data_IF_788155782784
#
_entry.id   IF_788155782784
#
_cell.length_a   1.000
_cell.length_b   1.000
_cell.length_c   1.000
_cell.angle_alpha   90.00
_cell.angle_beta   90.00
_cell.angle_gamma   90.00
#
_symmetry.space_group_name_H-M   'P 1'
#
loop_
_entity.id
_entity.type
_entity.pdbx_description
1 polymer ?
#
# COMPACT_ATOMS: atom_id res chain seq x y z
N UNK A 1 5.26 -0.04 16.87
CA UNK A 1 4.42 -1.18 16.53
C UNK A 1 5.04 -2.21 16.41
N UNK A 2 5.59 -3.93 17.55
CA UNK A 2 6.70 -4.40 17.36
C UNK A 2 6.57 -5.10 16.23
N UNK A 3 5.66 -5.73 15.15
CA UNK A 3 5.76 -6.33 14.40
C UNK A 3 6.57 -5.09 13.13
N UNK A 4 6.43 -4.35 12.94
CA UNK A 4 7.11 -3.58 11.76
C UNK A 4 8.90 -3.56 12.11
N UNK A 5 9.01 -3.16 13.75
CA UNK A 5 10.24 -2.61 13.90
C UNK A 5 11.06 -4.38 13.75
N UNK A 6 9.94 -5.81 14.41
CA UNK A 6 10.65 -6.52 14.01
C UNK A 6 11.17 -7.19 12.32
N UNK A 7 10.63 -6.52 11.58
CA UNK A 7 10.19 -7.27 9.94
C UNK A 7 11.16 -6.36 9.08
N UNK A 8 11.27 -5.22 9.90
CA UNK A 8 11.63 -4.09 8.90
C UNK A 8 13.29 -3.58 9.30
N UNK A 9 13.77 -3.65 8.21
CA UNK A 9 15.84 -3.18 8.76
C UNK A 9 15.71 -2.15 7.78
N UNK A 10 16.64 -1.23 8.59
CA UNK A 10 17.07 0.35 8.40
C UNK A 10 17.61 0.02 6.89
N UNK A 11 17.15 1.36 5.99
CA UNK A 11 17.07 0.88 4.48
C UNK A 11 16.51 0.41 3.68
N UNK A 12 15.80 -0.79 3.93
CA UNK A 12 14.66 -1.79 3.39
C UNK A 12 14.05 -1.07 2.30
N UNK A 13 13.65 -1.15 1.17
CA UNK A 13 12.93 -1.14 0.33
C UNK A 13 11.33 -0.97 0.50
N UNK A 14 10.57 -0.21 0.79
CA UNK A 14 9.21 -0.66 1.58
C UNK A 14 8.31 -0.17 0.26
N UNK A 15 7.30 -1.07 0.07
CA UNK A 15 6.13 -0.55 -0.39
C UNK A 15 4.79 -0.21 0.19
N UNK A 16 4.41 1.16 -0.08
CA UNK A 16 3.18 1.28 1.27
C UNK A 16 1.52 1.76 0.21
N UNK A 17 0.97 0.57 -0.10
CA UNK A 17 0.14 0.80 -1.17
C UNK A 17 -1.04 1.70 -0.88
N UNK A 18 -1.19 2.43 -1.51
CA UNK A 18 -2.45 3.50 -1.46
C UNK A 18 -2.52 4.28 -3.09
N UNK A 19 -3.68 4.76 -3.15
CA UNK A 19 -4.57 5.62 -4.13
C UNK A 19 -5.65 6.28 -3.63
N UNK A 20 -6.83 6.69 -4.37
CA UNK A 20 -7.45 7.75 -3.99
C UNK A 20 -8.50 7.32 -3.30
N UNK A 21 -8.70 5.73 -3.89
CA UNK A 21 -9.88 4.79 -3.43
C UNK A 21 -9.35 3.32 -2.57
N UNK A 22 -8.42 3.27 -2.22
CA UNK A 22 -8.20 2.34 -1.52
C UNK A 22 -6.40 2.54 -0.62
N UNK A 23 -6.44 2.30 0.32
CA UNK A 23 -5.38 2.87 0.89
C UNK A 23 -4.72 1.59 2.55
N UNK A 24 -3.92 1.33 2.42
CA UNK A 24 -3.29 1.07 3.54
C UNK A 24 -3.45 1.88 5.01
N UNK A 25 -4.13 2.29 4.91
CA UNK A 25 -4.14 3.46 6.04
C UNK A 25 -3.59 3.12 7.78
N UNK A 26 -4.17 2.09 8.33
CA UNK A 26 -3.51 1.88 9.76
C UNK A 26 -2.28 1.28 9.43
N UNK A 27 -1.57 0.56 8.67
CA UNK A 27 -0.50 -0.21 7.95
C UNK A 27 0.87 1.53 7.81
N UNK A 28 -0.15 2.73 7.36
CA UNK A 28 0.81 3.80 7.29
C UNK A 28 0.74 4.59 8.57
N UNK A 29 -0.74 4.41 9.49
CA UNK A 29 -0.27 5.33 10.67
C UNK A 29 0.55 3.90 11.79
N UNK A 30 0.63 3.19 11.23
CA UNK A 30 1.94 2.03 11.76
C UNK A 30 3.32 2.51 11.69
N UNK A 31 3.31 2.67 10.32
CA UNK A 31 4.97 2.88 10.17
C UNK A 31 4.78 4.30 10.39
N UNK A 32 4.77 5.19 10.53
CA UNK A 32 4.84 6.48 10.73
C UNK A 32 5.55 6.68 12.63
N UNK A 33 4.82 5.46 13.40
CA UNK A 33 4.77 5.57 14.73
C UNK A 33 5.79 5.03 15.40
N UNK A 34 6.98 4.16 14.32
CA UNK A 34 8.45 3.07 14.68
C UNK A 34 9.38 3.67 14.95
N UNK A 35 9.96 3.52 15.68
CA UNK A 35 10.94 4.15 16.48
C UNK A 35 12.11 4.40 15.25
N UNK A 36 12.48 5.57 15.22
CA UNK A 36 13.70 5.73 13.84
C UNK A 36 15.00 5.72 14.35
N UNK A 37 15.05 5.39 15.37
CA UNK A 37 16.60 4.42 15.90
C UNK A 37 16.29 3.03 15.82
N UNK A 38 15.50 2.53 15.09
CA UNK A 38 15.90 1.18 14.78
C UNK A 38 14.91 1.12 13.21
N UNK A 39 14.24 1.87 12.90
CA UNK A 39 14.02 2.09 11.33
C UNK A 39 14.19 2.84 10.65
N UNK A 40 14.89 3.43 10.04
CA UNK A 40 15.57 4.37 9.24
C UNK A 40 15.66 4.70 8.09
N UNK A 41 15.84 5.76 7.12
CA UNK A 41 16.57 5.45 5.99
C UNK A 41 15.68 4.86 4.51
N UNK A 42 14.47 4.60 4.96
CA UNK A 42 13.71 3.44 4.17
C UNK A 42 13.36 3.87 3.04
N UNK A 43 13.79 3.26 1.79
CA UNK A 43 13.27 3.82 0.61
C UNK A 43 11.60 3.24 0.01
N UNK A 44 10.87 4.16 0.06
CA UNK A 44 9.80 4.08 -0.11
C UNK A 44 9.17 4.18 -1.58
N UNK A 45 8.74 2.65 -1.89
CA UNK A 45 7.49 3.13 -3.11
C UNK A 45 6.44 3.09 -2.89
N UNK A 46 5.69 4.03 -3.44
CA UNK A 46 4.07 4.76 -3.45
C UNK A 46 3.32 4.47 -5.23
N UNK A 47 2.36 4.43 -5.55
CA UNK A 47 1.54 4.59 -6.57
C UNK A 47 1.09 6.13 -6.18
N UNK A 48 0.71 6.33 -5.52
CA UNK A 48 -0.12 7.75 -4.95
C UNK A 48 -0.02 8.06 -3.51
N UNK A 49 0.31 9.36 -3.32
CA UNK A 49 0.65 9.99 -2.08
C UNK A 49 -0.78 10.58 -1.94
N UNK A 50 -1.79 9.57 -0.96
CA UNK A 50 -3.16 10.43 -0.78
C UNK A 50 -3.34 10.70 0.10
N UNK A 51 -2.26 9.93 1.15
CA UNK A 51 -2.15 10.29 2.75
C UNK A 51 -1.36 11.14 3.18
N UNK A 52 -1.42 11.56 4.61
CA UNK A 52 -0.38 12.40 4.85
C UNK A 52 0.60 11.93 5.87
N UNK A 53 0.34 10.80 5.89
CA UNK A 53 1.14 9.85 6.43
C UNK A 53 2.29 9.05 5.47
N UNK A 54 1.69 9.19 3.98
CA UNK A 54 2.80 8.84 3.09
C UNK A 54 4.21 9.65 3.42
N UNK A 55 3.77 11.07 3.75
CA UNK A 55 4.86 12.00 4.30
C UNK A 55 5.17 12.02 5.18
N UNK A 56 4.31 11.64 6.29
CA UNK A 56 4.94 11.77 7.46
C UNK A 56 6.00 11.09 7.99
N UNK A 57 6.24 9.56 7.45
CA UNK A 57 7.70 8.49 7.80
C UNK A 57 8.77 9.66 6.93
N UNK A 58 8.71 10.73 6.28
CA UNK A 58 9.90 11.22 6.02
C UNK A 58 10.42 12.53 6.77
N UNK A 59 8.57 12.93 7.60
CA UNK A 59 9.21 14.28 8.68
C UNK A 59 9.93 13.53 9.93
N UNK A 60 9.57 12.66 10.11
CA UNK A 60 9.95 11.30 11.31
C UNK A 60 11.43 10.89 11.30
N UNK A 61 12.02 10.99 9.96
CA UNK A 61 12.91 10.62 9.65
C UNK A 61 13.04 8.91 9.49
N UNK A 62 12.24 8.36 9.43
CA UNK A 62 11.65 6.80 8.98
C UNK A 62 12.47 6.43 7.63
N UNK A 63 11.74 7.28 6.52
CA UNK A 63 12.15 7.03 5.28
C UNK A 63 13.12 8.15 4.90
N UNK A 64 13.88 7.83 3.62
CA UNK A 64 14.70 8.97 2.86
C UNK A 64 14.29 8.97 1.83
N UNK A 65 14.22 8.38 1.15
CA UNK A 65 14.10 8.23 -0.43
C UNK A 65 12.91 8.06 -0.70
N UNK A 66 12.51 8.87 -2.06
CA UNK A 66 10.90 8.19 -2.93
C UNK A 66 11.07 7.89 -3.90
N UNK A 67 10.15 6.49 -4.50
CA UNK A 67 10.25 6.55 -5.91
C UNK A 67 8.45 6.26 -6.17
N UNK A 68 7.85 7.18 -7.31
CA UNK A 68 6.29 7.40 -6.73
C UNK A 68 5.54 7.62 -8.17
N UNK A 69 4.44 7.84 -8.37
CA UNK A 69 3.57 7.68 -9.74
C UNK A 69 3.00 8.78 -9.83
N UNK A 70 1.96 9.21 -8.87
CA UNK A 70 1.63 10.46 -8.69
C UNK A 70 1.55 11.33 -6.88
N UNK A 71 1.45 12.49 -7.14
CA UNK A 71 1.75 13.21 -5.54
C UNK A 71 0.45 13.12 -5.23
N UNK A 72 -0.80 13.34 -6.56
CA UNK A 72 -2.13 13.42 -5.24
C UNK A 72 -2.25 14.92 -4.66
N UNK A 73 -3.08 14.35 -3.56
CA UNK A 73 -3.15 15.32 -2.81
C UNK A 73 -2.53 16.42 -1.93
N UNK A 74 -0.98 15.43 -2.09
CA UNK A 74 0.18 15.73 -0.93
C UNK A 74 1.38 16.95 -1.74
N UNK A 75 0.93 16.98 -3.30
CA UNK A 75 1.64 17.08 -4.06
C UNK A 75 2.95 18.65 -3.49
N UNK A 76 1.59 19.33 -2.71
CA UNK A 76 2.34 20.90 -2.11
C UNK A 76 3.34 20.79 -1.08
N UNK A 77 3.03 19.23 -0.56
CA UNK A 77 3.91 19.26 0.78
C UNK A 77 5.19 18.60 0.45
N UNK A 78 4.88 17.41 -0.27
CA UNK A 78 5.81 16.79 -1.36
C UNK A 78 7.22 17.82 -1.87
N UNK A 79 6.48 18.65 -2.31
CA UNK A 79 7.48 19.78 -3.28
C UNK A 79 8.48 20.52 -2.18
N UNK A 80 7.57 21.12 -0.78
CA UNK A 80 8.42 21.07 0.18
C UNK A 80 9.52 20.71 0.78
N UNK A 81 9.07 19.60 1.60
CA UNK A 81 10.13 18.33 1.75
C UNK A 81 11.08 18.27 1.37
N UNK A 82 10.77 18.12 -0.72
CA UNK A 82 12.02 17.39 -1.14
C UNK A 82 13.19 19.39 -1.45
N UNK A 83 12.04 20.58 -1.16
CA UNK A 83 12.96 21.69 -1.24
C UNK A 83 14.05 21.86 -0.31
N UNK A 84 13.26 21.30 0.56
CA UNK A 84 14.21 21.36 2.22
C UNK A 84 15.30 20.43 2.56
N UNK A 85 15.38 19.32 1.30
CA UNK A 85 16.23 17.79 1.27
C UNK A 85 16.26 16.86 2.52
N UNK A 86 14.64 17.25 2.67
CA UNK A 86 14.17 16.15 3.93
C UNK A 86 13.86 14.55 2.99
N UNK A 87 13.70 14.94 1.49
CA UNK A 87 13.23 13.73 0.83
C UNK A 87 14.42 13.75 -0.63
N UNK A 88 15.17 12.71 -0.72
CA UNK A 88 15.27 12.20 -1.87
C UNK A 88 14.20 11.69 -3.27
N UNK A 89 14.42 11.98 -4.21
CA UNK A 89 13.13 11.52 -5.16
C UNK A 89 13.95 10.58 -6.29
N UNK A 90 13.43 9.15 -6.34
CA UNK A 90 14.74 8.59 -7.26
C UNK A 90 14.30 8.76 -8.51
N UNK A 91 12.69 8.46 -8.54
CA UNK A 91 11.97 9.06 -9.52
C UNK A 91 10.72 8.98 -9.42
N UNK A 92 9.64 9.70 -10.67
CA UNK A 92 8.13 9.64 -11.10
C UNK A 92 8.22 8.73 -11.96
N UNK A 93 7.53 8.26 -11.74
CA UNK A 93 6.66 6.72 -13.18
C UNK A 93 5.59 6.66 -13.74
N UNK A 94 5.38 6.56 -14.68
CA UNK A 94 4.02 6.37 -14.80
C UNK A 94 3.44 4.79 -14.44
N UNK A 95 2.15 5.04 -14.09
CA UNK A 95 1.62 3.95 -13.39
C UNK A 95 2.33 2.59 -14.06
N UNK A 96 1.85 2.19 -15.41
CA UNK A 96 3.12 1.09 -16.09
C UNK A 96 3.93 0.93 -16.00
N UNK A 97 4.91 1.43 -15.91
CA UNK A 97 6.17 1.88 -15.83
C UNK A 97 6.21 0.97 -14.13
N UNK A 98 5.91 2.03 -13.25
CA UNK A 98 6.02 1.34 -11.86
C UNK A 98 5.55 -0.18 -11.71
N UNK A 99 4.80 -0.68 -12.05
CA UNK A 99 4.37 -1.70 -12.08
C UNK A 99 5.52 -2.80 -12.75
N UNK A 100 6.01 -2.19 -13.73
CA UNK A 100 7.27 -3.34 -14.46
C UNK A 100 8.35 -3.11 -13.18
N UNK A 101 8.40 -2.11 -12.87
CA UNK A 101 9.63 -1.26 -12.16
C UNK A 101 9.49 -2.42 -10.74
N UNK A 102 8.53 -2.92 -10.16
CA UNK A 102 8.64 -3.97 -9.07
C UNK A 102 8.58 -5.12 -9.60
N UNK A 103 9.23 -5.72 -10.87
CA UNK A 103 9.86 -7.08 -10.67
C UNK A 103 11.06 -6.90 -11.72
N UNK A 104 11.54 -5.61 -11.75
CA UNK A 104 13.04 -5.59 -12.05
C UNK A 104 14.43 -4.91 -11.12
N UNK A 105 13.67 -3.57 -10.46
CA UNK A 105 14.61 -2.92 -9.61
C UNK A 105 13.83 -2.05 -8.55
N UNK A 106 12.58 -1.84 -8.43
CA UNK A 106 12.05 -1.46 -7.18
C UNK A 106 11.05 -2.55 -6.25
N UNK A 107 12.09 -4.09 -6.96
CA UNK A 107 11.10 -5.02 -5.63
C UNK A 107 10.82 -4.36 -4.54
N UNK A 108 9.81 -4.73 -3.76
CA UNK A 108 9.67 -4.14 -2.27
C UNK A 108 10.54 -5.39 -1.33
N UNK A 109 11.33 -5.17 -0.23
CA UNK A 109 11.59 -6.00 0.41
C UNK A 109 10.44 -6.30 1.74
N UNK A 110 9.48 -5.06 1.67
CA UNK A 110 8.24 -5.46 2.62
C UNK A 110 7.16 -4.91 2.06
N UNK A 111 6.38 -5.54 1.70
CA UNK A 111 5.38 -4.38 1.45
C UNK A 111 3.96 -4.60 2.53
N UNK A 112 3.33 -3.18 2.60
CA UNK A 112 2.13 -2.89 3.52
C UNK A 112 0.47 -2.55 2.67
N UNK A 113 0.12 -3.90 2.50
CA UNK A 113 -1.35 -3.86 1.67
C UNK A 113 -2.12 -3.62 2.51
N UNK A 114 -3.39 -3.38 1.18
CA UNK A 114 -4.50 -3.45 2.25
C UNK A 114 -5.51 -4.14 0.55
N UNK A 115 -6.55 -5.14 1.89
CA UNK A 115 -7.52 -5.59 1.09
C UNK A 115 -8.80 -5.58 2.09
N UNK A 116 -10.18 -5.94 1.25
CA UNK A 116 -11.43 -5.91 1.63
C UNK A 116 -11.38 -7.24 2.79
N UNK A 117 -10.85 -8.17 2.77
CA UNK A 117 -11.59 -9.65 3.93
C UNK A 117 -10.32 -10.20 3.17
N UNK A 118 -9.89 -10.91 4.42
CA UNK A 118 -9.30 -12.50 4.71
C UNK A 118 -9.83 -13.72 5.12
N UNK A 119 -9.62 -14.67 4.64
CA UNK A 119 -10.22 -15.76 5.32
C UNK A 119 -9.33 -16.54 6.28
N UNK A 120 -9.78 -17.49 7.04
CA UNK A 120 -8.70 -18.00 8.01
C UNK A 120 -7.58 -18.62 7.48
N UNK A 121 -7.41 -19.10 6.46
CA UNK A 121 -6.11 -19.59 5.55
C UNK A 121 -5.43 -18.31 5.45
N UNK A 122 -5.49 -17.24 5.59
CA UNK A 122 -4.73 -16.13 5.60
C UNK A 122 -4.90 -15.81 3.57
N UNK A 123 -6.15 -16.43 2.91
CA UNK A 123 -5.97 -15.98 1.31
C UNK A 123 -7.29 -14.48 1.75
N UNK A 124 -6.12 -13.55 0.72
CA UNK A 124 -6.77 -12.43 0.23
C UNK A 124 -7.89 -11.91 -0.57
N UNK A 125 -8.89 -10.83 -0.03
CA UNK A 125 -10.31 -10.34 -1.04
C UNK A 125 -10.18 -8.98 -1.32
N UNK A 126 -9.33 -8.61 -2.03
CA UNK A 126 -9.30 -7.36 -2.55
C UNK A 126 -10.47 -6.32 -2.67
N UNK A 127 -11.28 -6.97 -3.01
CA UNK A 127 -12.96 -6.65 -3.06
C UNK A 127 -12.77 -5.44 -4.58
N UNK A 128 -13.77 -4.21 -4.50
CA UNK A 128 -14.05 -3.56 -5.75
C UNK A 128 -12.77 -3.15 -6.29
N UNK A 129 -11.73 -3.08 -5.93
CA UNK A 129 -11.05 -2.18 -6.31
C UNK A 129 -9.54 -3.35 -6.15
N UNK A 130 -9.02 -3.86 -6.97
CA UNK A 130 -7.25 -4.36 -6.81
C UNK A 130 -6.39 -3.77 -7.37
N UNK A 131 -6.49 -3.24 -8.13
CA UNK A 131 -5.36 -1.60 -8.49
C UNK A 131 -4.07 -2.31 -8.69
N UNK A 132 -2.92 -2.03 -8.20
CA UNK A 132 -1.44 -2.33 -7.88
C UNK A 132 -1.59 -3.55 -6.42
N UNK A 133 -2.31 -4.00 -5.68
CA UNK A 133 -2.03 -4.61 -4.56
C UNK A 133 -1.57 -6.44 -5.70
N UNK A 134 -2.41 -6.88 -6.32
CA UNK A 134 -1.36 -8.08 -7.16
C UNK A 134 0.03 -8.08 -7.44
N UNK A 135 0.22 -6.79 -8.76
CA UNK A 135 1.97 -6.48 -8.70
C UNK A 135 2.74 -6.84 -7.58
N UNK A 136 2.28 -5.71 -6.32
CA UNK A 136 3.17 -5.30 -5.64
C UNK A 136 3.38 -6.48 -4.75
N UNK A 137 2.25 -7.51 -5.17
CA UNK A 137 2.11 -8.74 -3.48
C UNK A 137 3.01 -9.42 -4.77
N UNK A 138 2.75 -9.87 -5.66
CA UNK A 138 4.02 -10.72 -6.53
C UNK A 138 4.87 -10.90 -6.72
N UNK A 139 5.58 -9.25 -6.79
CA UNK A 139 7.01 -9.18 -6.74
C UNK A 139 7.87 -8.88 -5.76
N UNK A 140 6.73 -8.82 -4.67
CA UNK A 140 7.49 -8.55 -3.39
C UNK A 140 7.19 -10.64 -2.83
N UNK A 141 6.78 -11.27 -2.59
CA UNK A 141 6.44 -12.73 -2.42
C UNK A 141 7.56 -13.64 -3.42
N UNK A 142 7.62 -13.39 -4.70
CA UNK A 142 8.65 -13.53 -5.49
C UNK A 142 9.72 -13.68 -5.12
N UNK A 143 10.32 -12.30 -4.80
CA UNK A 143 11.64 -12.14 -4.04
C UNK A 143 11.55 -12.56 -2.76
N UNK A 144 11.04 -13.40 -1.88
CA UNK A 144 11.06 -13.85 -0.47
C UNK A 144 11.12 -12.66 0.17
N UNK A 145 9.96 -11.65 -0.13
CA UNK A 145 9.97 -10.14 0.49
C UNK A 145 8.65 -10.93 1.79
N UNK A 146 8.10 -9.68 2.42
CA UNK A 146 7.45 -10.10 3.75
C UNK A 146 6.25 -8.99 2.96
N UNK A 147 5.00 -9.49 2.52
CA UNK A 147 3.98 -9.05 2.96
C UNK A 147 2.56 -9.01 3.52
N UNK A 148 2.35 -7.83 4.36
CA UNK A 148 1.56 -7.31 5.47
C UNK A 148 0.54 -6.70 5.06
N UNK A 149 -0.80 -7.45 5.01
CA UNK A 149 -2.26 -7.51 4.78
C UNK A 149 -2.97 -6.81 5.68
N UNK A 150 -2.90 -5.52 5.79
CA UNK A 150 -4.54 -4.70 6.64
C UNK A 150 -5.86 -5.10 5.73
N UNK A 151 -6.69 -5.92 6.51
CA UNK A 151 -8.25 -6.14 5.97
C UNK A 151 -9.67 -5.26 7.13
N UNK A 152 -10.40 -5.26 6.52
CA UNK A 152 -11.14 -4.74 6.89
C UNK A 152 -12.26 -5.49 7.96
N UNK A 153 -12.11 -6.85 7.33
CA UNK A 153 -12.83 -8.31 7.94
C UNK A 153 -12.18 -9.77 7.69
N UNK A 154 -12.81 -10.46 8.48
CA UNK A 154 -12.24 -11.95 8.60
C UNK A 154 -13.51 -12.96 8.17
N UNK A 155 -13.38 -13.37 7.17
CA UNK A 155 -14.23 -14.24 6.48
C UNK A 155 -14.50 -15.63 6.67
N UNK A 156 -15.75 -16.45 6.60
CA UNK A 156 -15.51 -17.92 6.18
C UNK A 156 -15.05 -18.14 4.21
N UNK A 157 -13.92 -18.75 4.23
CA UNK A 157 -13.79 -19.02 2.99
C UNK A 157 -15.20 -19.89 2.67
N UNK A 158 -15.61 -20.72 3.09
CA UNK A 158 -16.34 -21.38 2.81
C UNK A 158 -18.05 -21.03 2.55
N UNK A 159 -18.12 -19.93 3.36
CA UNK A 159 -19.68 -19.29 3.28
C UNK A 159 -19.42 -18.21 2.38
N UNK A 160 -18.17 -17.48 2.60
CA UNK A 160 -18.21 -16.05 1.69
C UNK A 160 -18.83 -16.10 -0.16
N UNK A 161 -19.52 -15.09 0.33
CA UNK A 161 -20.23 -14.44 -1.17
C UNK A 161 -19.18 -13.59 -2.24
N UNK A 162 -18.09 -13.80 -1.61
CA UNK A 162 -16.92 -13.14 -2.46
C UNK A 162 -16.75 -13.78 -3.58
N UNK A 163 -16.10 -12.93 -4.48
CA UNK A 163 -16.65 -14.07 -6.11
C UNK A 163 -15.50 -14.66 -6.08
N UNK A 164 -14.02 -14.25 -6.00
CA UNK A 164 -12.85 -15.37 -5.87
C UNK A 164 -11.82 -14.68 -4.47
N UNK A 165 -11.05 -15.22 -4.60
CA UNK A 165 -9.51 -15.11 -3.90
C UNK A 165 -8.78 -14.35 -4.79
N UNK A 166 -8.54 -13.08 -4.79
CA UNK A 166 -7.79 -12.33 -5.50
C UNK A 166 -5.86 -12.87 -5.23
N UNK A 167 -5.56 -13.21 -4.13
CA UNK A 167 -4.11 -13.39 -3.49
C UNK A 167 -4.12 -14.20 -2.55
N UNK A 168 -3.37 -15.68 -2.98
CA UNK A 168 -3.55 -17.26 -2.36
C UNK A 168 -2.27 -16.67 -1.05
N UNK A 169 -2.97 -17.45 0.17
CA UNK A 169 -1.90 -17.37 1.49
C UNK A 169 -0.68 -17.51 1.07
N UNK A 170 -0.27 -18.32 0.24
CA UNK A 170 1.39 -18.52 0.61
C UNK A 170 2.08 -17.48 -0.21
N UNK A 171 1.40 -16.36 -0.34
CA UNK A 171 1.88 -15.28 -0.85
C UNK A 171 2.08 -13.70 0.30
N UNK A 172 1.41 -14.03 1.92
CA UNK A 172 1.00 -13.47 2.90
C UNK A 172 1.80 -13.62 3.92
N UNK A 173 2.44 -12.69 4.24
CA UNK A 173 3.10 -13.19 5.53
C UNK A 173 2.38 -12.67 6.93
N UNK A 174 1.80 -11.99 6.78
CA UNK A 174 0.97 -11.48 7.73
C UNK A 174 -0.43 -11.10 7.67
N UNK A 175 -1.67 -11.11 8.12
CA UNK A 175 -2.62 -10.24 8.16
C UNK A 175 -2.88 -9.55 9.23
N UNK A 176 -3.59 -8.49 9.35
CA UNK A 176 -4.03 -7.49 10.18
C UNK A 176 -5.23 -7.10 10.10
N UNK A 177 -6.39 -7.14 11.02
CA UNK A 177 -7.37 -6.80 10.88
C UNK A 177 -7.34 -5.29 11.43
N UNK A 178 -7.60 -4.31 10.69
CA UNK A 178 -7.52 -2.95 10.84
C UNK A 178 -8.89 -2.78 11.88
N UNK A 179 -8.77 -1.87 12.97
CA UNK A 179 -9.61 -1.22 14.33
C UNK A 179 -11.04 -0.64 13.54
N UNK A 180 -10.57 0.07 12.38
CA UNK A 180 -11.82 0.49 11.27
C UNK A 180 -11.80 -0.05 10.40
N UNK A 181 -12.96 -0.37 9.52
CA UNK A 181 -12.30 -0.33 8.28
C UNK A 181 -12.33 0.53 7.42
N UNK A 182 -11.54 0.42 6.33
CA UNK A 182 -11.38 1.42 5.63
C UNK A 182 -11.77 1.68 3.92
N UNK A 183 -12.60 2.67 3.57
CA UNK A 183 -13.60 2.25 2.24
C UNK A 183 -12.69 1.99 1.06
N UNK A 184 -13.08 1.46 0.45
CA UNK A 184 -12.82 0.51 -0.57
C UNK A 184 -13.69 0.76 -2.37
N UNK A 185 -13.34 2.07 -2.34
CA UNK A 185 -14.17 2.11 -3.47
C UNK A 185 -14.08 1.47 -4.37
N UNK A 186 -14.80 1.41 -5.37
CA UNK A 186 -14.61 0.87 -6.93
C UNK A 186 -13.85 1.49 -7.90
N UNK A 187 -13.03 0.98 -8.73
CA UNK A 187 -12.65 1.61 -9.86
C UNK A 187 -13.72 2.11 -10.75
N UNK A 188 -14.00 3.57 -11.17
CA UNK A 188 -14.71 4.31 -12.06
C UNK A 188 -15.02 3.84 -13.01
N UNK A 189 -15.57 2.71 -13.15
CA UNK A 189 -16.43 1.99 -15.12
C UNK A 189 -17.39 2.82 -14.81
N UNK A 190 -17.84 3.25 -15.83
CA UNK A 190 -19.05 4.05 -16.25
C UNK A 190 -20.08 2.94 -16.22
N UNK A 191 -20.60 3.40 -14.95
CA UNK A 191 -22.23 2.37 -14.84
C UNK A 191 -22.97 3.41 -15.75
N UNK A 192 -23.48 2.30 -16.89
CA UNK A 192 -24.48 3.07 -17.60
C UNK A 192 -25.64 3.42 -17.29
N UNK A 193 -25.86 2.67 -15.71
CA UNK A 193 -26.67 2.85 -14.87
C UNK A 193 -26.58 4.10 -14.22
N UNK A 194 -25.66 4.77 -13.57
CA UNK A 194 -25.34 5.72 -12.35
C UNK A 194 -25.85 7.29 -13.53
N UNK A 195 -24.88 7.27 -15.10
CA UNK A 195 -25.62 8.55 -15.93
C UNK A 195 -26.65 8.79 -16.18
N UNK A 196 -27.84 7.76 -16.40
CA UNK A 196 -29.12 8.15 -16.42
C UNK A 196 -29.41 8.38 -15.32
N UNK A 197 -28.74 8.67 -13.71
CA UNK A 197 -29.70 9.56 -12.95
C UNK A 197 -29.24 11.12 -12.41
N UNK A 198 -27.88 11.29 -13.19
CA UNK A 198 -27.34 12.90 -13.47
C UNK A 198 -28.38 13.63 -14.09
N UNK A 199 -29.03 13.32 -14.81
CA UNK A 199 -29.46 13.96 -15.68
C UNK A 199 -31.29 14.40 -15.53
N UNK A 200 -31.56 14.96 -14.53
CA UNK A 200 -32.88 15.18 -14.03
C UNK A 200 -32.21 15.82 -13.05
#
# INVERSE_FOLDING_TARGET
>A
MPLLETVIEPGDRVCLEGNNQKQADFLAKALVQVDPARVHGLHMVQSVLALPEHLDVFENGVAARLDFSFSGPQGARLAKLVSAGRIEIGAIHTYLELFARYFVDLTPKVALIAAHAADAQGNLYTGPNTEDTPAIVEATAFSGGIVIAQVNEMVDGKTTTLPRIDIPADWVSFVVKAPSPNVIEPLFTRDRRRSARSRC
#
